data_IF_045798138676
#
_entry.id   IF_045798138676
#
_cell.length_a   1.000
_cell.length_b   1.000
_cell.length_c   1.000
_cell.angle_alpha   90.00
_cell.angle_beta   90.00
_cell.angle_gamma   90.00
#
_symmetry.space_group_name_H-M   'P 1'
#
loop_
_entity.id
_entity.type
_entity.pdbx_description
1 polymer ?
#
# COMPACT_ATOMS: atom_id res chain seq x y z
N UNK A 1 19.40 8.08 -16.00
CA UNK A 1 18.63 8.99 -17.32
C UNK A 1 19.02 8.32 -18.75
N UNK A 2 20.46 9.38 -18.97
CA UNK A 2 20.86 9.03 -20.49
C UNK A 2 20.85 7.61 -20.97
N UNK A 3 21.11 6.69 -19.70
CA UNK A 3 21.46 5.20 -19.96
C UNK A 3 20.03 4.81 -20.29
N UNK A 4 19.11 4.80 -19.76
CA UNK A 4 17.84 4.20 -19.86
C UNK A 4 16.75 5.54 -21.53
N UNK A 5 17.06 6.32 -21.78
CA UNK A 5 16.56 7.50 -22.74
C UNK A 5 17.74 7.41 -23.74
N UNK A 6 18.85 6.82 -24.15
CA UNK A 6 19.74 7.17 -24.92
C UNK A 6 20.59 8.06 -25.17
N UNK A 7 21.85 8.44 -25.53
CA UNK A 7 22.69 9.48 -25.37
C UNK A 7 21.95 10.88 -26.48
N UNK A 8 21.44 10.27 -27.36
CA UNK A 8 20.70 11.48 -28.49
C UNK A 8 19.31 12.02 -27.93
N UNK A 9 19.17 11.63 -26.46
CA UNK A 9 17.46 12.02 -25.89
C UNK A 9 17.78 13.93 -25.47
N UNK A 10 17.92 14.32 -26.09
CA UNK A 10 17.91 15.93 -24.83
C UNK A 10 16.78 15.91 -24.14
N UNK A 11 16.97 15.73 -22.82
CA UNK A 11 16.08 16.42 -21.67
C UNK A 11 16.49 17.69 -20.40
N UNK A 12 15.15 18.13 -19.90
CA UNK A 12 15.73 19.30 -18.86
C UNK A 12 15.93 18.50 -17.31
N UNK A 13 16.33 18.09 -16.16
CA UNK A 13 16.32 17.67 -14.82
C UNK A 13 15.39 18.89 -14.30
N UNK A 14 13.87 18.85 -14.22
CA UNK A 14 13.58 19.96 -13.37
C UNK A 14 13.68 19.55 -12.05
N UNK A 15 13.44 18.23 -11.58
CA UNK A 15 13.93 17.67 -10.55
C UNK A 15 14.03 16.52 -9.87
N UNK A 16 15.08 16.22 -9.11
CA UNK A 16 15.21 15.19 -8.63
C UNK A 16 15.40 14.80 -6.99
N UNK A 17 15.02 13.88 -6.57
CA UNK A 17 15.29 13.24 -5.06
C UNK A 17 15.69 11.52 -5.07
N UNK A 18 16.08 12.04 -3.91
CA UNK A 18 15.83 10.26 -3.15
C UNK A 18 15.16 9.83 -2.51
N UNK A 19 14.49 8.39 -2.90
CA UNK A 19 12.92 8.11 -2.22
C UNK A 19 13.49 6.56 -1.82
N UNK A 20 13.49 7.00 -0.69
CA UNK A 20 13.42 5.50 0.31
C UNK A 20 12.12 4.81 0.69
N UNK A 21 12.05 3.48 -0.15
CA UNK A 21 10.75 2.68 0.18
C UNK A 21 10.98 2.32 1.95
N UNK A 22 9.94 2.44 2.45
CA UNK A 22 9.56 1.78 3.83
C UNK A 22 7.86 1.16 3.99
N UNK A 23 8.63 0.22 4.11
CA UNK A 23 7.11 -1.03 4.62
C UNK A 23 6.46 -0.77 6.02
N UNK A 24 5.91 0.10 6.93
CA UNK A 24 5.79 0.43 8.16
C UNK A 24 4.73 0.59 8.58
N UNK A 25 3.85 0.64 9.64
CA UNK A 25 2.85 1.14 10.29
C UNK A 25 2.89 1.66 11.94
N UNK A 26 2.36 2.12 12.71
CA UNK A 26 2.16 2.73 13.47
C UNK A 26 1.49 1.01 14.58
N UNK A 27 1.47 0.93 15.74
CA UNK A 27 0.52 -0.15 16.28
C UNK A 27 -0.77 0.40 16.81
N UNK A 28 -1.00 1.49 17.43
CA UNK A 28 -2.29 2.68 17.55
C UNK A 28 -2.39 3.70 16.44
N UNK A 29 -3.35 4.13 16.03
CA UNK A 29 -3.93 5.49 14.83
C UNK A 29 -4.03 6.55 15.48
N UNK A 30 -4.60 5.94 17.19
CA UNK A 30 -5.37 6.93 18.05
C UNK A 30 -4.35 7.14 18.95
N UNK A 31 -3.91 8.58 19.79
CA UNK A 31 -3.27 8.70 20.75
C UNK A 31 -4.48 9.52 21.59
N UNK A 32 -5.25 9.36 22.11
CA UNK A 32 -5.69 10.60 23.04
C UNK A 32 -7.21 11.09 21.66
N UNK A 33 -7.11 12.42 21.63
CA UNK A 33 -7.63 13.53 20.91
C UNK A 33 -6.94 13.16 19.45
N UNK A 34 -5.30 12.43 18.99
CA UNK A 34 -5.17 12.78 18.11
C UNK A 34 -5.05 11.50 17.06
N UNK A 35 -5.57 11.66 15.55
CA UNK A 35 -5.55 11.28 14.75
C UNK A 35 -4.50 11.26 13.74
N UNK A 36 -4.12 9.79 13.66
CA UNK A 36 -2.94 9.61 12.52
C UNK A 36 -3.79 8.92 11.17
N UNK A 37 -3.25 9.58 10.07
CA UNK A 37 -3.30 8.95 8.62
C UNK A 37 -2.65 8.96 7.57
N UNK A 38 -2.70 8.13 6.47
CA UNK A 38 -1.91 8.62 5.52
C UNK A 38 -0.66 7.90 5.66
N UNK A 39 0.47 8.78 5.52
CA UNK A 39 1.92 8.37 5.51
C UNK A 39 2.33 8.50 7.01
N UNK A 40 1.70 9.36 7.72
CA UNK A 40 1.63 9.32 8.98
C UNK A 40 1.33 8.20 10.23
N UNK A 41 0.56 7.82 9.67
CA UNK A 41 -0.09 6.36 10.29
C UNK A 41 0.57 5.29 9.41
N UNK A 42 1.15 5.07 8.07
CA UNK A 42 1.67 4.35 7.54
C UNK A 42 1.92 4.48 6.62
N UNK A 43 3.50 3.37 5.82
CA UNK A 43 4.24 3.83 4.64
C UNK A 43 4.53 2.40 4.21
N UNK A 44 3.75 2.59 2.69
CA UNK A 44 3.89 1.19 1.51
C UNK A 44 4.91 1.93 0.75
N UNK A 45 5.19 0.57 0.10
CA UNK A 45 5.87 1.01 -1.31
C UNK A 45 5.07 1.51 -2.48
N UNK A 46 5.56 2.24 -3.22
CA UNK A 46 4.77 2.79 -4.52
C UNK A 46 4.19 2.08 -4.94
N UNK A 47 4.09 0.75 -5.48
CA UNK A 47 4.06 0.06 -6.08
C UNK A 47 2.42 -0.36 -5.94
N UNK A 48 1.65 -0.18 -7.03
CA UNK A 48 0.11 0.00 -6.97
C UNK A 48 -1.06 0.81 -6.13
N UNK A 49 0.10 2.54 -6.10
CA UNK A 49 -0.52 3.59 -5.61
C UNK A 49 -1.08 3.43 -4.04
N UNK A 50 -0.95 2.87 -3.04
CA UNK A 50 -1.39 2.63 -2.16
C UNK A 50 -1.18 3.40 -0.86
N UNK A 51 -0.22 4.04 -0.75
CA UNK A 51 -0.23 5.12 0.25
C UNK A 51 -1.22 6.72 -0.04
N UNK A 52 -1.50 7.15 -1.38
CA UNK A 52 -2.28 8.08 -1.30
C UNK A 52 -3.85 7.27 -1.26
N UNK A 53 -3.49 6.43 -2.13
CA UNK A 53 -5.50 5.68 -1.78
C UNK A 53 -5.25 5.49 -0.46
N UNK A 54 -4.97 5.03 0.28
CA UNK A 54 -4.94 4.68 1.62
C UNK A 54 -4.90 5.84 2.77
N UNK A 55 -4.52 6.93 2.12
CA UNK A 55 -4.79 7.63 2.89
C UNK A 55 -6.11 8.90 2.63
N UNK A 56 -6.42 8.63 1.51
CA UNK A 56 -7.94 9.23 0.96
C UNK A 56 -8.83 8.17 1.79
N UNK A 57 -8.60 6.76 2.07
CA UNK A 57 -10.01 5.75 2.94
C UNK A 57 -9.31 5.92 4.15
N UNK A 58 -8.60 6.15 4.98
CA UNK A 58 -8.47 6.91 6.05
C UNK A 58 -9.08 7.82 6.48
N UNK A 59 -9.34 9.15 5.92
CA UNK A 59 -10.15 10.25 5.70
C UNK A 59 -11.13 10.40 6.11
N UNK A 60 -11.71 9.12 4.69
CA UNK A 60 -13.07 8.98 4.33
C UNK A 60 -13.87 8.11 5.23
N UNK A 61 -12.80 7.50 6.10
CA UNK A 61 -13.78 6.27 7.54
C UNK A 61 -13.65 7.07 8.62
N UNK A 62 -12.38 7.85 8.83
CA UNK A 62 -12.78 9.13 9.84
C UNK A 62 -13.41 9.82 9.98
N UNK A 63 -14.09 10.89 8.87
CA UNK A 63 -14.62 12.02 8.79
C UNK A 63 -16.18 11.86 9.18
N UNK A 64 -16.91 10.55 9.02
CA UNK A 64 -18.03 10.50 9.16
C UNK A 64 -18.26 10.03 10.87
N UNK A 65 -17.20 9.33 11.49
CA UNK A 65 -17.58 8.93 12.95
C UNK A 65 -17.32 9.85 13.42
N UNK A 66 -16.07 10.88 12.90
CA UNK A 66 -15.47 11.78 13.90
C UNK A 66 -16.81 13.13 13.95
N UNK A 67 -17.59 12.88 13.10
CA UNK A 67 -18.92 14.02 12.57
C UNK A 67 -19.88 13.28 13.41
N UNK A 68 -20.08 12.27 13.92
CA UNK A 68 -21.65 11.86 14.29
C UNK A 68 -21.09 11.35 16.04
N UNK A 69 -20.05 11.51 16.66
CA UNK A 69 -19.56 11.94 17.67
C UNK A 69 -19.79 13.30 18.04
N UNK A 70 -18.79 13.52 17.16
CA UNK A 70 -18.84 15.54 17.90
C UNK A 70 -20.28 15.92 18.03
N UNK A 71 -21.42 15.22 17.40
CA UNK A 71 -22.47 16.04 17.56
C UNK A 71 -23.10 15.25 18.39
N UNK A 72 -22.94 14.37 18.97
CA UNK A 72 -23.48 13.40 19.90
C UNK A 72 -24.10 12.32 19.72
N UNK A 73 -24.08 12.20 18.09
CA UNK A 73 -24.98 10.89 17.44
C UNK A 73 -24.39 9.34 17.48
N UNK A 74 -23.34 9.34 18.24
CA UNK A 74 -22.48 8.36 18.17
C UNK A 74 -22.10 8.41 19.56
N UNK A 75 -21.59 6.92 20.19
CA UNK A 75 -20.27 7.11 21.26
C UNK A 75 -19.20 7.10 21.05
N UNK A 76 -18.11 7.88 21.77
CA UNK A 76 -16.88 7.92 21.60
C UNK A 76 -16.00 6.83 20.84
N UNK A 77 -17.08 5.51 21.25
CA UNK A 77 -16.32 3.93 20.91
C UNK A 77 -16.27 3.96 19.33
N UNK A 78 -17.22 4.05 18.66
CA UNK A 78 -17.42 4.29 17.00
C UNK A 78 -15.95 4.92 16.48
N UNK A 79 -15.25 5.57 17.32
CA UNK A 79 -13.77 6.30 16.60
C UNK A 79 -12.91 5.23 16.97
N UNK A 80 -13.01 4.39 17.74
CA UNK A 80 -11.87 3.04 18.52
C UNK A 80 -11.98 2.43 16.81
N UNK A 81 -13.16 2.06 16.19
CA UNK A 81 -13.76 1.20 14.76
C UNK A 81 -12.66 1.85 13.48
N UNK A 82 -12.32 3.22 13.97
CA UNK A 82 -11.30 3.71 12.70
C UNK A 82 -9.92 3.06 13.14
N UNK A 83 -9.09 2.96 13.85
CA UNK A 83 -8.23 2.16 14.79
C UNK A 83 -7.77 1.01 14.09
N UNK A 84 -8.82 0.16 14.27
CA UNK A 84 -8.82 -1.31 14.07
C UNK A 84 -9.07 -1.64 12.36
N UNK A 85 -10.52 -0.86 11.92
CA UNK A 85 -10.81 -0.65 10.22
C UNK A 85 -9.23 -0.64 9.52
N UNK A 86 -9.05 0.67 10.23
CA UNK A 86 -7.79 1.48 9.34
C UNK A 86 -6.35 0.20 9.46
N UNK A 87 -5.56 0.16 10.79
CA UNK A 87 -4.71 -0.64 10.58
C UNK A 87 -4.96 -2.25 10.08
N UNK A 88 -5.97 -2.86 10.23
CA UNK A 88 -6.07 -3.72 9.22
C UNK A 88 -6.04 -3.69 7.87
N UNK A 89 -6.70 -2.63 6.95
CA UNK A 89 -6.03 -2.39 5.71
C UNK A 89 -4.99 -2.21 5.47
N UNK A 90 -3.84 -1.47 6.77
CA UNK A 90 -2.84 -1.15 6.42
C UNK A 90 -1.74 -2.33 6.30
N UNK A 91 -1.90 -3.32 7.18
CA UNK A 91 -1.60 -4.40 7.44
C UNK A 91 -1.79 -5.73 6.00
N UNK A 92 -2.42 -5.40 5.03
CA UNK A 92 -3.13 -5.50 4.09
C UNK A 92 -2.31 -5.42 2.90
N UNK A 93 -2.38 -3.94 3.11
CA UNK A 93 -1.08 -3.34 2.16
C UNK A 93 -0.34 -3.38 2.61
N UNK A 94 0.52 -3.09 3.51
CA UNK A 94 2.14 -3.69 3.63
C UNK A 94 2.45 -5.02 3.09
N UNK A 95 1.33 -6.06 3.47
CA UNK A 95 1.78 -7.38 2.99
C UNK A 95 2.03 -7.16 1.50
N UNK A 96 0.74 -7.03 0.75
CA UNK A 96 0.58 -7.35 -1.01
C UNK A 96 1.67 -6.08 -1.18
N UNK A 97 2.24 -4.94 -1.07
CA UNK A 97 2.95 -4.58 -1.59
C UNK A 97 4.64 -4.42 -1.31
N UNK A 98 4.76 -5.37 -0.61
CA UNK A 98 5.97 -6.15 -0.01
C UNK A 98 6.31 -7.07 -0.83
N UNK A 99 5.26 -7.76 -1.07
CA UNK A 99 5.58 -9.11 -2.29
C UNK A 99 5.38 -8.60 -3.37
N UNK A 100 4.95 -7.21 -4.11
CA UNK A 100 4.92 -6.96 -5.54
C UNK A 100 6.29 -6.46 -5.22
N UNK A 101 6.93 -6.03 -4.00
CA UNK A 101 8.65 -5.15 -4.61
C UNK A 101 9.40 -6.07 -4.23
N UNK A 102 9.13 -7.23 -3.86
CA UNK A 102 10.50 -8.60 -3.87
C UNK A 102 10.21 -9.16 -5.14
N UNK A 103 8.90 -8.72 -5.74
CA UNK A 103 9.21 -9.86 -7.17
C UNK A 103 9.47 -8.91 -8.14
N UNK A 104 9.21 -7.30 -8.13
CA UNK A 104 9.98 -6.21 -9.23
C UNK A 104 10.90 -6.62 -8.24
N UNK A 105 11.85 -6.20 -7.96
CA UNK A 105 12.97 -5.76 -7.00
C UNK A 105 13.84 -7.58 -6.67
N UNK A 106 14.00 -8.59 -7.27
CA UNK A 106 14.64 -9.45 -6.32
C UNK A 106 15.79 -9.27 -5.39
N UNK A 107 15.53 -9.74 -4.33
CA UNK A 107 16.83 -9.56 -3.64
C UNK A 107 17.90 -10.53 -3.58
N UNK A 108 18.01 -11.87 -4.29
CA UNK A 108 18.25 -13.41 -3.96
C UNK A 108 18.41 -13.70 -5.57
N UNK A 109 19.35 -14.51 -5.75
CA UNK A 109 19.16 -15.52 -6.78
C UNK A 109 18.51 -16.28 -7.13
N UNK A 110 17.45 -17.09 -6.33
CA UNK A 110 16.73 -18.17 -5.68
C UNK A 110 15.23 -16.63 -6.78
N UNK A 111 15.03 -15.64 -5.96
CA UNK A 111 14.32 -14.79 -6.17
C UNK A 111 14.10 -14.65 -7.82
N UNK A 112 15.17 -14.09 -8.30
CA UNK A 112 15.34 -14.25 -9.47
C UNK A 112 14.92 -14.92 -10.41
N UNK A 113 15.40 -15.55 -10.46
CA UNK A 113 15.24 -17.59 -11.28
C UNK A 113 13.68 -17.32 -11.29
N UNK A 114 13.13 -17.50 -10.12
CA UNK A 114 11.55 -17.77 -9.82
C UNK A 114 10.78 -16.67 -10.76
N UNK A 115 11.18 -15.39 -10.29
CA UNK A 115 10.17 -14.26 -11.55
C UNK A 115 10.68 -14.47 -12.87
N UNK A 116 11.81 -14.68 -13.02
CA UNK A 116 12.20 -14.92 -14.64
C UNK A 116 11.40 -15.98 -15.14
N UNK A 117 11.46 -17.56 -14.58
CA UNK A 117 10.69 -18.71 -14.83
C UNK A 117 8.84 -18.12 -14.95
N UNK A 118 8.68 -17.05 -13.53
CA UNK A 118 7.17 -17.39 -13.76
C UNK A 118 6.83 -16.10 -15.25
N UNK A 119 7.79 -14.89 -15.29
CA UNK A 119 7.26 -14.39 -16.36
C UNK A 119 7.42 -15.07 -17.91
N UNK A 120 8.44 -15.84 -17.99
CA UNK A 120 8.33 -17.06 -18.91
C UNK A 120 6.98 -18.18 -19.22
N UNK A 121 6.90 -18.58 -18.49
CA UNK A 121 5.66 -19.41 -18.29
C UNK A 121 4.43 -18.78 -18.63
N UNK A 122 4.15 -17.40 -17.86
CA UNK A 122 2.93 -16.68 -17.76
C UNK A 122 2.81 -16.56 -19.10
N UNK A 123 3.56 -15.95 -20.34
CA UNK A 123 3.21 -15.97 -21.57
C UNK A 123 2.30 -17.49 -22.40
N UNK A 124 2.36 -18.64 -22.12
CA UNK A 124 2.19 -20.03 -22.40
C UNK A 124 1.14 -20.51 -21.52
N UNK A 125 1.29 -20.10 -20.18
CA UNK A 125 0.03 -20.58 -19.18
C UNK A 125 -0.79 -20.18 -18.04
N UNK A 126 -2.02 -20.42 -17.83
CA UNK A 126 -2.35 -19.42 -17.35
C UNK A 126 -2.50 -20.09 -15.87
N UNK A 127 -2.16 -20.86 -15.18
CA UNK A 127 -1.64 -21.06 -14.09
C UNK A 127 0.14 -19.90 -13.55
N UNK A 128 0.49 -19.86 -14.18
CA UNK A 128 1.83 -19.08 -14.38
C UNK A 128 1.56 -17.02 -14.06
N UNK A 129 0.58 -17.05 -15.37
CA UNK A 129 -0.28 -15.74 -14.59
C UNK A 129 -0.54 -15.30 -13.15
N UNK A 130 -1.32 -16.17 -12.60
CA UNK A 130 -1.79 -16.24 -11.37
C UNK A 130 -0.60 -16.46 -10.57
N UNK A 131 0.61 -16.62 -10.61
CA UNK A 131 1.93 -15.93 -10.38
C UNK A 131 2.48 -14.99 -10.01
N UNK A 132 1.88 -14.03 -11.31
CA UNK A 132 2.56 -12.93 -11.39
C UNK A 132 2.30 -11.94 -10.61
N UNK A 133 3.09 -11.50 -9.59
CA UNK A 133 2.79 -10.70 -8.15
C UNK A 133 2.51 -9.27 -8.71
N UNK A 134 1.77 -8.58 -9.56
CA UNK A 134 1.48 -7.17 -10.14
C UNK A 134 1.00 -7.02 -8.64
N UNK A 135 0.53 -7.07 -7.44
CA UNK A 135 -0.19 -6.49 -6.24
C UNK A 135 -1.49 -7.00 -6.21
N UNK A 136 -2.26 -6.91 -5.76
CA UNK A 136 -3.59 -7.24 -5.61
C UNK A 136 -4.63 -5.68 -5.87
N UNK A 137 -4.11 -5.17 -7.07
CA UNK A 137 -4.85 -3.88 -7.83
C UNK A 137 -6.22 -3.91 -7.32
N UNK A 138 -7.21 -2.70 -7.35
CA UNK A 138 -8.42 -2.35 -7.47
C UNK A 138 -9.49 -4.03 -7.07
N UNK A 139 -9.10 -4.49 -5.78
CA UNK A 139 -9.72 -5.44 -4.82
C UNK A 139 -10.30 -4.84 -3.27
N UNK A 140 -11.14 -4.76 -2.50
CA UNK A 140 -11.51 -3.97 -1.56
C UNK A 140 -11.08 -4.72 -0.26
N UNK A 141 -10.52 -4.44 0.67
CA UNK A 141 -10.32 -4.74 1.89
C UNK A 141 -11.49 -5.16 2.31
N UNK A 142 -11.23 -6.05 3.38
CA UNK A 142 -12.92 -6.73 3.60
C UNK A 142 -12.54 -7.20 5.00
N UNK A 143 -13.41 -6.30 5.70
CA UNK A 143 -13.49 -6.60 7.34
C UNK A 143 -14.52 -7.93 7.50
N UNK A 144 -13.56 -9.38 7.84
CA UNK A 144 -14.50 -10.47 8.47
C UNK A 144 -15.34 -9.76 9.40
N UNK A 145 -16.79 -10.55 9.07
CA UNK A 145 -17.58 -9.88 10.40
C UNK A 145 -17.86 -10.72 11.66
N UNK A 146 -16.16 -11.75 11.58
CA UNK A 146 -16.65 -12.55 12.62
C UNK A 146 -15.35 -11.88 13.85
N UNK A 147 -15.78 -11.26 14.44
CA UNK A 147 -15.07 -10.57 15.76
C UNK A 147 -16.05 -10.00 16.55
#
# INVERSE_FOLDING_TARGET
MQAMLGEDVEFELEWASVYTFRCRKMDDYIHNRVFFMGDAAHQVSPFGARGANGALQSTENLAWKLARVLRGQAPEALLETYNDERQHGAAENILNSTRATDFITPKSRISRVFRDTTLELAEHYPFARSLVNSGRLSVPCRYDARR
#
